data_IF_624299720669
#
_entry.id   IF_624299720669
#
_cell.length_a   1.000
_cell.length_b   1.000
_cell.length_c   1.000
_cell.angle_alpha   90.00
_cell.angle_beta   90.00
_cell.angle_gamma   90.00
#
_symmetry.space_group_name_H-M   'P 1'
#
loop_
_entity.id
_entity.type
_entity.pdbx_description
1 polymer ?
#
# COMPACT_ATOMS: atom_id res chain seq x y z
N UNK A 1 -16.70 4.32 -25.07
CA UNK A 1 -16.12 3.24 -25.82
C UNK A 1 -17.29 2.51 -26.75
N UNK A 2 -17.42 2.39 -27.75
CA UNK A 2 -18.27 1.47 -28.55
C UNK A 2 -18.26 0.50 -28.57
N UNK A 3 -19.50 -0.13 -28.50
CA UNK A 3 -19.64 -2.03 -28.40
C UNK A 3 -18.51 -2.33 -29.55
N UNK A 4 -18.62 -2.31 -30.58
CA UNK A 4 -17.04 -2.89 -31.43
C UNK A 4 -16.27 -3.03 -31.15
N UNK A 5 -15.15 -2.05 -30.03
CA UNK A 5 -13.61 -1.81 -29.41
C UNK A 5 -13.91 -2.66 -28.55
N UNK A 6 -14.94 -3.02 -27.86
CA UNK A 6 -15.26 -4.08 -26.09
C UNK A 6 -15.03 -5.45 -27.07
N UNK A 7 -15.38 -5.54 -28.11
CA UNK A 7 -15.50 -6.85 -28.66
C UNK A 7 -14.18 -7.58 -29.54
N UNK A 8 -13.65 -6.37 -30.06
CA UNK A 8 -12.33 -6.73 -30.72
C UNK A 8 -11.09 -7.02 -29.58
N UNK A 9 -11.23 -6.35 -28.75
CA UNK A 9 -10.09 -6.51 -27.14
C UNK A 9 -10.62 -7.76 -26.78
N UNK A 10 -11.62 -8.76 -26.24
CA UNK A 10 -12.13 -9.63 -26.13
C UNK A 10 -11.92 -10.89 -27.28
N UNK A 11 -11.80 -10.31 -28.59
CA UNK A 11 -11.38 -11.65 -29.95
C UNK A 11 -9.73 -11.60 -29.35
N UNK A 12 -8.74 -10.98 -29.25
CA UNK A 12 -7.65 -10.65 -29.20
C UNK A 12 -6.96 -11.49 -27.82
N UNK A 13 -8.48 -10.91 -26.74
CA UNK A 13 -7.71 -11.84 -25.43
C UNK A 13 -8.35 -13.31 -25.54
N UNK A 14 -9.03 -13.83 -26.01
CA UNK A 14 -8.95 -15.32 -26.15
C UNK A 14 -7.94 -16.04 -27.23
N UNK A 15 -7.90 -15.41 -28.10
CA UNK A 15 -6.40 -15.73 -28.98
C UNK A 15 -5.13 -15.97 -28.41
N UNK A 16 -5.25 -14.79 -27.71
CA UNK A 16 -3.87 -14.89 -26.76
C UNK A 16 -3.85 -16.14 -25.51
N UNK A 17 -4.78 -16.21 -25.19
CA UNK A 17 -4.64 -16.62 -24.04
C UNK A 17 -4.78 -18.46 -24.31
N UNK A 18 -5.66 -18.81 -25.38
CA UNK A 18 -6.13 -19.91 -25.73
C UNK A 18 -4.83 -20.85 -26.96
N UNK A 19 -3.88 -20.04 -27.23
CA UNK A 19 -3.06 -19.78 -28.34
C UNK A 19 -3.36 -20.22 -29.61
N UNK A 20 -4.98 -19.59 -29.96
CA UNK A 20 -5.27 -19.84 -30.92
C UNK A 20 -5.34 -18.63 -31.99
N UNK A 21 -5.42 -18.74 -33.32
CA UNK A 21 -5.44 -17.87 -34.29
C UNK A 21 -6.70 -16.77 -34.55
N UNK A 22 -6.69 -15.38 -34.13
CA UNK A 22 -7.67 -14.63 -33.98
C UNK A 22 -8.75 -14.76 -35.08
N UNK A 23 -8.41 -15.36 -36.54
CA UNK A 23 -9.38 -15.80 -37.57
C UNK A 23 -10.36 -17.26 -37.02
N UNK A 24 -9.68 -18.22 -36.08
CA UNK A 24 -10.02 -18.99 -35.83
C UNK A 24 -10.97 -19.05 -34.39
N UNK A 25 -10.57 -17.96 -33.60
CA UNK A 25 -11.58 -17.37 -32.66
C UNK A 25 -13.00 -16.44 -33.71
N UNK A 26 -12.75 -16.14 -34.13
CA UNK A 26 -14.07 -15.48 -34.58
C UNK A 26 -14.80 -16.21 -35.72
N UNK A 27 -14.15 -16.82 -36.05
CA UNK A 27 -15.24 -18.39 -36.79
C UNK A 27 -15.87 -19.38 -35.55
N UNK A 28 -15.13 -19.16 -34.67
CA UNK A 28 -15.95 -20.01 -33.61
C UNK A 28 -16.97 -19.38 -32.57
N UNK A 29 -16.81 -17.88 -32.65
CA UNK A 29 -17.77 -16.69 -31.88
C UNK A 29 -19.11 -17.42 -33.10
N UNK A 30 -18.96 -16.87 -34.47
CA UNK A 30 -20.15 -17.03 -35.73
C UNK A 30 -20.47 -18.11 -35.36
N UNK A 31 -19.74 -19.68 -35.61
CA UNK A 31 -20.31 -20.85 -35.65
C UNK A 31 -21.12 -20.84 -33.98
N UNK A 32 -20.82 -20.20 -33.47
CA UNK A 32 -21.61 -20.21 -31.33
C UNK A 32 -22.83 -19.90 -31.69
N UNK A 33 -22.88 -18.33 -32.70
CA UNK A 33 -23.88 -17.52 -32.55
C UNK A 33 -25.26 -17.83 -33.52
N UNK A 34 -24.85 -19.01 -34.43
CA UNK A 34 -25.17 -19.59 -35.72
C UNK A 34 -25.85 -20.84 -34.95
N UNK A 35 -25.17 -21.69 -33.84
CA UNK A 35 -25.91 -22.54 -33.31
C UNK A 35 -26.83 -22.45 -32.42
N UNK A 36 -27.01 -21.18 -31.75
CA UNK A 36 -27.89 -20.74 -30.59
C UNK A 36 -28.83 -19.67 -31.63
N UNK A 37 -28.90 -19.91 -32.84
CA UNK A 37 -29.90 -19.23 -34.02
C UNK A 37 -30.07 -17.66 -33.67
N UNK A 38 -28.81 -16.91 -33.50
CA UNK A 38 -29.00 -15.78 -32.94
C UNK A 38 -29.46 -15.22 -32.05
N UNK A 39 -30.30 -15.60 -31.06
CA UNK A 39 -30.22 -15.87 -29.45
C UNK A 39 -29.12 -15.35 -28.77
N UNK A 40 -27.97 -15.42 -28.55
CA UNK A 40 -26.96 -14.44 -28.08
C UNK A 40 -26.39 -13.26 -29.01
N UNK A 41 -26.14 -12.27 -28.80
CA UNK A 41 -25.33 -11.49 -29.46
C UNK A 41 -23.74 -12.08 -29.79
N UNK A 42 -23.45 -11.14 -30.65
CA UNK A 42 -21.66 -11.65 -30.77
C UNK A 42 -20.74 -11.60 -29.48
N UNK A 43 -20.82 -10.80 -28.40
CA UNK A 43 -20.30 -10.77 -27.47
C UNK A 43 -20.47 -11.54 -26.70
N UNK A 44 -21.68 -12.50 -26.57
CA UNK A 44 -21.88 -12.89 -26.12
C UNK A 44 -22.24 -14.52 -26.26
N UNK A 45 -21.41 -14.56 -27.53
CA UNK A 45 -21.15 -15.53 -27.78
C UNK A 45 -19.58 -15.98 -27.99
N UNK A 46 -18.69 -15.19 -28.14
CA UNK A 46 -17.21 -15.17 -27.28
C UNK A 46 -17.32 -15.16 -26.17
N UNK A 47 -18.09 -14.73 -25.16
CA UNK A 47 -18.18 -15.43 -23.51
C UNK A 47 -18.23 -17.10 -23.45
N UNK A 48 -19.21 -17.53 -24.40
CA UNK A 48 -19.10 -19.10 -24.42
C UNK A 48 -18.53 -20.26 -24.60
N UNK A 49 -17.43 -19.38 -26.38
CA UNK A 49 -16.28 -19.90 -26.67
C UNK A 49 -15.23 -19.83 -25.68
N UNK A 50 -14.63 -18.52 -25.51
CA UNK A 50 -13.97 -18.14 -23.79
C UNK A 50 -14.36 -19.72 -23.12
N UNK A 51 -15.22 -19.51 -22.73
CA UNK A 51 -15.64 -21.05 -21.86
C UNK A 51 -15.16 -22.48 -22.00
N UNK A 52 -15.58 -22.95 -23.39
CA UNK A 52 -15.52 -23.64 -23.75
C UNK A 52 -13.66 -24.08 -23.58
N UNK A 53 -13.15 -22.94 -24.47
CA UNK A 53 -11.12 -22.96 -24.36
C UNK A 53 -10.79 -23.15 -22.86
N UNK A 54 -12.08 -23.32 -21.70
CA UNK A 54 -11.30 -23.36 -19.98
C UNK A 54 -11.28 -21.85 -20.01
N UNK A 55 -10.91 -20.89 -21.00
CA UNK A 55 -10.83 -19.31 -20.25
C UNK A 55 -11.93 -18.84 -19.16
N UNK A 56 -11.58 -18.60 -18.35
CA UNK A 56 -13.04 -17.99 -17.08
C UNK A 56 -12.25 -16.35 -17.49
N UNK A 57 -13.28 -15.96 -18.65
CA UNK A 57 -13.79 -14.92 -18.31
C UNK A 57 -14.62 -14.04 -16.98
N UNK A 58 -14.10 -13.17 -16.39
CA UNK A 58 -14.41 -12.80 -14.86
C UNK A 58 -15.53 -11.85 -15.15
N UNK A 59 -17.09 -11.85 -15.70
CA UNK A 59 -17.98 -11.15 -15.74
C UNK A 59 -17.79 -10.19 -14.86
N UNK A 60 -17.14 -8.96 -15.28
CA UNK A 60 -17.69 -7.80 -14.61
C UNK A 60 -19.31 -7.55 -14.19
N UNK A 61 -19.37 -8.42 -13.02
CA UNK A 61 -20.67 -8.15 -12.23
C UNK A 61 -20.59 -8.06 -10.84
N UNK A 62 -19.93 -7.30 -10.43
CA UNK A 62 -19.47 -6.70 -8.71
C UNK A 62 -18.89 -5.39 -8.85
N UNK A 63 -18.93 -4.30 -8.86
CA UNK A 63 -17.74 -3.65 -8.65
C UNK A 63 -16.51 -3.25 -8.42
N UNK A 64 -15.48 -3.59 -9.49
CA UNK A 64 -14.37 -3.88 -8.54
C UNK A 64 -13.66 -2.86 -8.74
N UNK A 65 -13.63 -2.07 -7.42
CA UNK A 65 -13.36 -0.21 -6.93
C UNK A 65 -11.75 -0.64 -7.71
N UNK A 66 -11.22 0.54 -8.06
CA UNK A 66 -9.91 0.70 -8.56
C UNK A 66 -9.24 1.39 -7.13
N UNK A 67 -7.77 0.91 -7.28
CA UNK A 67 -7.23 1.19 -5.99
C UNK A 67 -7.50 3.04 -5.67
N UNK A 68 -6.86 3.70 -6.43
CA UNK A 68 -7.32 4.91 -6.61
C UNK A 68 -8.20 5.80 -5.66
N UNK A 69 -9.62 5.01 -5.96
CA UNK A 69 -10.60 5.18 -5.64
C UNK A 69 -11.40 4.69 -4.26
N UNK A 70 -10.28 3.70 -3.44
CA UNK A 70 -10.53 3.49 -2.20
C UNK A 70 -10.58 4.70 -1.35
N UNK A 71 -11.47 4.64 -0.47
CA UNK A 71 -11.89 5.61 0.71
C UNK A 71 -11.67 4.94 1.95
N UNK A 72 -11.50 5.45 2.99
CA UNK A 72 -11.90 5.02 4.52
C UNK A 72 -12.54 4.97 4.79
N UNK A 73 -13.87 3.87 5.37
CA UNK A 73 -15.03 2.73 5.85
C UNK A 73 -16.00 2.52 4.67
N UNK A 74 -15.06 2.61 3.29
CA UNK A 74 -15.61 1.44 2.39
C UNK A 74 -15.63 0.09 3.00
N UNK A 75 -17.11 -0.51 2.71
CA UNK A 75 -17.08 -2.14 2.98
C UNK A 75 -17.68 -2.77 1.62
N UNK A 76 -17.28 -4.04 2.00
CA UNK A 76 -17.72 -5.13 0.96
C UNK A 76 -16.79 -4.66 -0.30
N UNK A 77 -15.65 -4.43 -0.48
CA UNK A 77 -14.77 -3.84 -1.55
C UNK A 77 -14.03 -4.85 -1.95
N UNK A 78 -14.40 -4.97 -3.28
CA UNK A 78 -13.95 -6.11 -4.32
C UNK A 78 -12.94 -5.16 -5.48
N UNK A 79 -11.58 -5.75 -5.22
CA UNK A 79 -10.58 -5.48 -5.96
C UNK A 79 -9.47 -6.54 -6.77
N UNK A 80 -8.55 -6.21 -7.99
CA UNK A 80 -8.22 -7.09 -7.87
C UNK A 80 -6.98 -6.36 -8.40
N UNK A 81 -5.66 -7.09 -8.01
CA UNK A 81 -4.24 -6.33 -7.57
C UNK A 81 -3.25 -7.48 -8.06
N UNK A 82 -1.84 -6.87 -8.22
CA UNK A 82 -1.05 -7.77 -8.44
C UNK A 82 0.21 -7.61 -7.48
N UNK A 83 0.30 -8.45 -6.47
CA UNK A 83 1.32 -8.21 -5.51
C UNK A 83 2.76 -7.79 -6.05
N UNK A 84 3.33 -6.49 -5.11
CA UNK A 84 4.27 -5.90 -5.71
C UNK A 84 5.30 -6.03 -4.24
N UNK A 85 4.70 -6.12 -3.40
CA UNK A 85 5.51 -6.72 -2.12
C UNK A 85 4.97 -7.41 -1.23
N UNK A 86 5.55 -8.30 -0.34
CA UNK A 86 5.22 -9.34 0.61
C UNK A 86 6.22 -8.81 1.98
N UNK A 87 5.98 -8.24 2.76
CA UNK A 87 6.51 -8.26 4.42
C UNK A 87 6.58 -9.24 4.76
N UNK A 88 7.86 -9.17 5.67
CA UNK A 88 8.36 -10.30 6.84
C UNK A 88 6.96 -10.50 7.70
N UNK A 89 6.62 -11.45 7.75
CA UNK A 89 6.19 -11.50 9.11
C UNK A 89 6.20 -11.71 10.63
N UNK A 90 5.60 -10.23 11.03
CA UNK A 90 5.91 -9.58 12.39
C UNK A 90 4.81 -10.26 13.93
N UNK A 91 5.73 -10.93 14.76
CA UNK A 91 4.64 -11.45 15.81
C UNK A 91 4.72 -10.03 16.83
N UNK A 92 3.40 -9.97 17.37
CA UNK A 92 3.18 -9.01 18.66
C UNK A 92 2.39 -9.28 19.61
N UNK A 93 2.16 -8.83 20.65
CA UNK A 93 1.09 -8.94 22.13
C UNK A 93 0.34 -8.10 22.02
N UNK A 94 -0.94 -8.15 21.83
CA UNK A 94 -1.88 -7.80 22.28
C UNK A 94 -3.07 -7.86 23.18
N UNK A 95 -3.54 -7.37 24.41
CA UNK A 95 -3.86 -7.89 25.52
C UNK A 95 -3.70 -9.10 26.26
N UNK A 96 -2.60 -9.44 25.88
CA UNK A 96 -2.20 -10.36 27.25
C UNK A 96 -2.12 -12.15 25.80
N UNK A 97 -2.48 -11.57 24.16
CA UNK A 97 -2.66 -12.67 23.37
C UNK A 97 -1.65 -12.55 22.48
N UNK A 98 -0.73 -13.34 21.99
CA UNK A 98 0.37 -13.45 20.70
C UNK A 98 -0.48 -13.17 19.76
N UNK A 99 -0.29 -12.16 18.80
CA UNK A 99 -0.75 -12.24 16.96
C UNK A 99 0.56 -12.05 16.10
N UNK A 100 -0.08 -12.28 14.78
CA UNK A 100 0.95 -12.20 14.10
C UNK A 100 0.35 -11.11 12.94
N UNK A 101 1.12 -10.50 12.26
CA UNK A 101 0.79 -9.46 11.34
C UNK A 101 1.83 -9.67 10.03
N UNK A 102 1.27 -10.19 9.14
CA UNK A 102 2.28 -9.60 7.27
C UNK A 102 0.96 -8.42 6.89
N UNK A 103 1.80 -7.99 5.50
CA UNK A 103 1.37 -6.99 4.93
C UNK A 103 1.86 -7.39 3.27
N UNK A 104 0.60 -7.22 2.61
CA UNK A 104 0.97 -7.48 1.44
C UNK A 104 0.74 -6.05 0.46
N UNK A 105 1.91 -5.27 -0.48
CA UNK A 105 1.27 -4.53 -1.04
C UNK A 105 0.59 -4.80 -2.07
N UNK A 106 -0.62 -4.40 -2.85
CA UNK A 106 -1.31 -4.96 -3.93
C UNK A 106 -1.32 -3.70 -4.81
N UNK A 107 -1.36 -4.32 -6.10
CA UNK A 107 -1.22 -2.80 -7.20
C UNK A 107 -2.45 -3.17 -8.19
N UNK A 108 -2.62 -1.96 -8.82
CA UNK A 108 -3.41 -2.60 -10.05
C UNK A 108 -2.74 -0.89 -10.74
N UNK A 109 -3.37 -0.59 -12.50
CA UNK A 109 -3.11 0.48 -12.91
C UNK A 109 -3.58 1.87 -11.92
N UNK A 110 -3.97 1.77 -11.49
CA UNK A 110 -4.50 3.29 -10.78
C UNK A 110 -3.65 3.68 -9.34
N UNK A 111 -2.92 2.85 -8.94
CA UNK A 111 -1.84 3.12 -8.04
C UNK A 111 -2.06 1.21 -6.84
N UNK A 112 -1.69 1.80 -5.59
CA UNK A 112 -1.25 0.75 -4.81
C UNK A 112 -1.83 0.53 -3.15
N UNK A 113 -1.83 -0.11 -2.71
CA UNK A 113 -2.72 -0.58 -1.59
C UNK A 113 -2.09 -1.55 -0.63
N UNK A 114 -1.87 -1.01 0.99
CA UNK A 114 -1.64 -2.23 1.89
C UNK A 114 -2.56 -2.71 2.16
N UNK A 115 -2.29 -4.36 2.30
CA UNK A 115 -3.43 -5.54 2.62
C UNK A 115 -2.59 -6.08 3.60
N UNK A 116 -3.56 -6.12 4.87
CA UNK A 116 -3.05 -6.46 6.13
C UNK A 116 -3.34 -8.18 6.43
N UNK A 117 -2.74 -9.01 6.75
CA UNK A 117 -2.51 -10.31 7.00
C UNK A 117 -2.56 -10.33 8.50
N UNK A 118 -3.88 -11.24 9.04
CA UNK A 118 -3.48 -11.43 10.45
C UNK A 118 -3.67 -12.71 10.62
N UNK A 119 -3.06 -13.22 11.65
CA UNK A 119 -3.13 -14.76 12.34
C UNK A 119 -3.31 -15.67 11.59
N UNK A 120 -4.41 -16.19 10.99
CA UNK A 120 -4.74 -17.64 10.53
C UNK A 120 -5.08 -16.66 9.08
N UNK A 121 -5.15 -15.46 8.39
CA UNK A 121 -5.05 -15.30 7.32
C UNK A 121 -3.60 -15.39 6.60
N UNK A 122 -2.39 -15.07 7.79
CA UNK A 122 -1.01 -15.19 7.32
C UNK A 122 -0.69 -16.50 6.24
N UNK A 123 -1.46 -18.14 7.05
CA UNK A 123 -1.54 -19.08 6.56
C UNK A 123 -1.54 -19.03 4.94
N UNK A 124 -3.15 -18.04 4.52
CA UNK A 124 -2.83 -18.31 3.23
C UNK A 124 -1.89 -17.51 2.48
N UNK A 125 -0.54 -16.48 2.71
CA UNK A 125 0.38 -16.08 1.99
C UNK A 125 1.29 -17.75 1.45
N UNK A 126 1.73 -18.45 2.71
CA UNK A 126 1.50 -19.90 1.90
C UNK A 126 1.34 -20.64 1.27
N UNK A 127 -0.29 -20.83 1.25
CA UNK A 127 -1.10 -21.75 1.09
C UNK A 127 -0.99 -21.41 -0.18
N UNK A 128 -1.62 -20.41 -0.20
CA UNK A 128 -1.22 -19.70 -1.96
C UNK A 128 -0.28 -19.31 -2.64
N UNK A 129 1.11 -19.35 -1.91
CA UNK A 129 2.31 -19.29 -2.67
C UNK A 129 1.93 -17.86 -3.16
N UNK A 130 1.56 -16.44 -2.29
CA UNK A 130 1.55 -15.51 -2.02
C UNK A 130 2.86 -14.71 -2.66
N UNK A 131 3.70 -14.44 -3.83
CA UNK A 131 4.89 -13.90 -3.60
C UNK A 131 4.70 -12.57 -4.67
N UNK A 132 5.72 -11.90 -4.65
CA UNK A 132 5.65 -10.47 -5.52
C UNK A 132 5.59 -10.76 -6.70
N UNK A 133 4.88 -10.30 -7.83
CA UNK A 133 4.15 -10.65 -8.94
C UNK A 133 3.42 -11.49 -9.52
N UNK A 134 2.63 -11.79 -8.01
CA UNK A 134 1.83 -12.94 -8.35
C UNK A 134 0.06 -11.91 -8.47
N UNK A 135 -0.82 -12.34 -8.75
CA UNK A 135 -1.84 -11.86 -8.91
C UNK A 135 -2.84 -12.15 -8.03
N UNK A 136 -3.63 -11.27 -6.91
CA UNK A 136 -5.15 -11.54 -5.97
C UNK A 136 -6.03 -10.99 -6.53
N UNK A 137 -7.29 -11.26 -5.75
CA UNK A 137 -8.17 -10.59 -5.88
C UNK A 137 -8.87 -10.72 -4.63
N UNK A 138 -9.41 -9.60 -4.09
CA UNK A 138 -9.96 -9.46 -2.80
C UNK A 138 -11.51 -9.36 -3.20
N UNK A 139 -12.39 -10.23 -2.22
CA UNK A 139 -13.62 -9.83 -2.57
C UNK A 139 -14.08 -9.78 -1.44
N UNK A 140 -15.27 -8.37 -1.34
CA UNK A 140 -16.41 -8.35 -0.16
C UNK A 140 -15.00 -7.42 1.22
N UNK A 141 -14.15 -7.42 1.26
CA UNK A 141 -12.94 -6.56 1.86
C UNK A 141 -13.39 -4.93 2.29
N UNK A 142 -12.61 -4.75 2.93
CA UNK A 142 -13.12 -3.39 3.74
C UNK A 142 -11.93 -2.56 3.65
N UNK A 143 -11.67 -0.97 3.66
CA UNK A 143 -11.06 -0.12 3.81
C UNK A 143 -10.90 0.31 5.29
N UNK A 144 -9.93 0.32 5.73
CA UNK A 144 -9.85 0.86 7.30
C UNK A 144 -8.30 2.37 7.19
N UNK A 145 -9.00 3.15 8.01
CA UNK A 145 -7.32 3.64 8.35
C UNK A 145 -6.86 3.08 9.62
N UNK A 146 -5.22 2.97 8.22
CA UNK A 146 -4.36 2.36 9.69
C UNK A 146 -3.91 3.53 10.87
N UNK A 147 -3.22 3.07 11.77
CA UNK A 147 -2.88 4.01 13.07
C UNK A 147 -1.65 5.36 12.73
N UNK A 148 -1.28 5.15 10.96
CA UNK A 148 -0.35 6.14 10.42
C UNK A 148 -1.01 7.18 9.43
N UNK A 149 -2.55 7.16 9.68
CA UNK A 149 -3.00 7.63 8.46
C UNK A 149 -3.56 7.12 7.18
N UNK A 150 -2.62 5.81 6.79
CA UNK A 150 -2.87 5.26 5.22
C UNK A 150 -4.16 4.71 5.35
N UNK A 151 -4.55 4.21 3.79
CA UNK A 151 -5.64 3.24 3.32
C UNK A 151 -5.19 1.79 3.51
N UNK A 152 -5.28 1.21 4.43
CA UNK A 152 -5.45 -0.29 4.58
C UNK A 152 -6.46 -1.07 4.26
N UNK A 153 -6.69 -1.70 3.31
CA UNK A 153 -7.28 -2.92 2.95
C UNK A 153 -7.18 -4.40 3.95
N UNK A 154 -8.51 -4.94 4.35
CA UNK A 154 -8.72 -5.80 5.00
C UNK A 154 -9.61 -6.48 4.70
N UNK A 155 -9.28 -8.07 4.93
CA UNK A 155 -9.99 -9.16 4.70
C UNK A 155 -11.39 -9.64 5.14
N UNK A 156 -11.54 -9.30 6.53
CA UNK A 156 -12.80 -9.44 7.49
C UNK A 156 -13.15 -10.50 7.18
N UNK A 157 -14.95 -10.72 6.77
CA UNK A 157 -15.88 -11.48 6.37
C UNK A 157 -15.81 -11.69 4.56
N UNK A 158 -14.36 -10.92 4.22
CA UNK A 158 -14.24 -11.09 2.30
C UNK A 158 -13.11 -12.77 2.63
N UNK A 159 -12.58 -12.57 1.39
CA UNK A 159 -11.77 -14.53 0.52
C UNK A 159 -10.69 -13.11 0.25
N UNK A 160 -9.79 -13.94 0.42
CA UNK A 160 -8.51 -13.16 -0.89
C UNK A 160 -8.36 -14.52 -1.18
N UNK A 161 -8.30 -14.55 -2.79
CA UNK A 161 -7.56 -15.82 -4.22
C UNK A 161 -6.60 -14.93 -4.78
N UNK A 162 -5.90 -16.32 -4.63
CA UNK A 162 -4.97 -16.09 -6.13
C UNK A 162 -5.56 -16.41 -7.04
N UNK A 163 -5.04 -15.63 -8.59
CA UNK A 163 -5.66 -15.73 -9.38
C UNK A 163 -4.38 -16.02 -10.45
N UNK A 164 -4.97 -16.89 -11.57
CA UNK A 164 -4.03 -17.84 -12.52
C UNK A 164 -4.58 -17.24 -13.76
N UNK A 165 -3.62 -16.02 -14.02
CA UNK A 165 -3.56 -15.45 -15.25
C UNK A 165 -3.54 -16.14 -16.32
N UNK A 166 -3.08 -17.43 -16.44
CA UNK A 166 -3.67 -18.15 -17.79
C UNK A 166 -4.80 -18.94 -17.82
N UNK A 167 -5.94 -18.49 -16.94
CA UNK A 167 -6.62 -19.15 -17.23
C UNK A 167 -7.95 -18.26 -17.23
N UNK A 168 -7.72 -16.58 -16.39
CA UNK A 168 -8.65 -15.62 -15.72
C UNK A 168 -8.17 -14.58 -16.67
N UNK A 169 -9.09 -13.75 -17.54
CA UNK A 169 -8.67 -12.86 -18.07
C UNK A 169 -8.56 -11.60 -17.18
N UNK A 170 -7.31 -11.10 -17.15
CA UNK A 170 -7.71 -9.93 -16.28
C UNK A 170 -6.57 -8.31 -17.13
N UNK A 171 -7.48 -7.44 -17.04
CA UNK A 171 -7.10 -5.76 -17.62
C UNK A 171 -5.93 -5.68 -16.29
N UNK A 172 -4.71 -6.19 -16.18
CA UNK A 172 -3.73 -5.90 -14.90
C UNK A 172 -2.15 -5.72 -15.76
N UNK A 173 -1.48 -4.72 -15.65
CA UNK A 173 -0.17 -4.49 -16.28
C UNK A 173 0.69 -5.79 -15.48
N UNK A 174 1.72 -6.25 -16.91
CA UNK A 174 2.60 -7.68 -16.92
C UNK A 174 3.55 -7.11 -15.43
N UNK A 175 4.03 -8.32 -15.13
CA UNK A 175 5.00 -8.55 -13.95
C UNK A 175 5.93 -7.79 -14.00
N UNK A 176 6.82 -7.27 -15.41
CA UNK A 176 7.96 -6.36 -15.79
C UNK A 176 7.37 -4.85 -15.96
N UNK A 177 6.73 -4.24 -16.82
CA UNK A 177 5.74 -3.55 -16.51
C UNK A 177 5.03 -3.17 -15.33
N UNK A 178 4.80 -3.83 -14.24
CA UNK A 178 4.52 -3.61 -12.70
C UNK A 178 5.32 -3.79 -11.97
N UNK A 179 6.75 -4.34 -11.92
CA UNK A 179 8.15 -4.02 -11.46
C UNK A 179 8.30 -2.36 -11.65
N UNK A 180 8.82 -2.18 -13.56
CA UNK A 180 8.85 -0.52 -13.73
C UNK A 180 7.88 0.27 -12.84
N UNK A 181 6.55 -0.27 -13.51
CA UNK A 181 5.78 0.79 -12.82
C UNK A 181 5.10 1.43 -11.40
N UNK A 182 5.98 0.59 -10.62
CA UNK A 182 6.22 0.24 -8.89
C UNK A 182 7.31 0.66 -8.11
N UNK A 183 8.51 0.41 -9.33
CA UNK A 183 9.74 0.67 -8.64
C UNK A 183 9.54 2.49 -9.25
N UNK A 184 8.54 2.52 -9.84
CA UNK A 184 7.45 4.30 -10.06
C UNK A 184 6.80 3.74 -8.79
N UNK A 185 6.82 3.64 -7.53
CA UNK A 185 6.61 4.55 -6.46
C UNK A 185 7.37 5.25 -6.70
N UNK A 186 6.74 6.93 -7.88
CA UNK A 186 7.93 7.32 -8.60
C UNK A 186 8.23 8.81 -7.45
N UNK A 187 9.51 8.18 -7.50
CA UNK A 187 10.12 9.70 -6.60
C UNK A 187 9.72 10.74 -7.46
N UNK A 188 8.90 11.12 -6.36
CA UNK A 188 8.48 12.21 -7.04
C UNK A 188 9.16 13.66 -6.33
N UNK A 189 9.60 14.90 -7.04
CA UNK A 189 10.60 16.01 -6.40
C UNK A 189 9.09 16.53 -5.30
N UNK A 190 9.52 17.29 -4.37
CA UNK A 190 8.43 17.46 -3.27
C UNK A 190 7.23 18.39 -3.80
N UNK A 191 7.70 19.08 -4.88
CA UNK A 191 7.28 19.75 -5.70
C UNK A 191 5.82 19.93 -5.98
N UNK A 192 5.76 18.42 -6.73
CA UNK A 192 4.96 17.81 -7.70
C UNK A 192 4.08 16.98 -6.29
N UNK A 193 4.19 16.90 -5.15
CA UNK A 193 3.44 16.15 -4.19
C UNK A 193 2.37 17.10 -4.28
N UNK A 194 1.09 16.24 -3.64
CA UNK A 194 -0.34 16.96 -3.71
C UNK A 194 -1.05 16.03 -2.37
N UNK A 195 -2.21 16.58 -2.14
CA UNK A 195 -2.82 16.30 -1.01
C UNK A 195 -3.40 14.84 -0.78
N UNK A 196 -3.26 13.64 -0.04
CA UNK A 196 -3.73 12.26 0.17
C UNK A 196 -2.56 11.48 -1.09
N UNK A 197 -1.11 12.14 -1.66
CA UNK A 197 -0.81 11.31 -2.28
C UNK A 197 -0.10 10.09 -1.28
N UNK A 198 0.29 9.23 -1.98
CA UNK A 198 1.78 8.24 -1.29
C UNK A 198 2.73 8.21 -1.90
N UNK A 199 3.60 8.55 -1.53
CA UNK A 199 4.79 8.30 -3.11
C UNK A 199 6.32 8.59 -1.57
N UNK A 200 7.39 8.22 -2.24
CA UNK A 200 8.66 8.11 -2.22
C UNK A 200 8.81 9.87 -2.25
N UNK A 201 9.91 9.68 -1.62
CA UNK A 201 11.05 11.23 -1.78
C UNK A 201 12.73 11.11 -0.92
N UNK A 202 13.66 11.03 -2.05
CA UNK A 202 14.79 11.05 -1.32
C UNK A 202 15.10 12.73 -1.13
N UNK A 203 15.44 13.07 0.14
CA UNK A 203 15.52 14.52 0.57
C UNK A 203 16.23 14.40 1.79
N UNK A 204 17.51 15.45 1.98
CA UNK A 204 18.00 15.83 3.11
C UNK A 204 17.17 16.32 3.79
N UNK A 205 17.90 15.43 5.44
CA UNK A 205 17.18 16.27 6.24
C UNK A 205 17.78 17.55 7.20
N UNK A 206 17.16 18.74 6.65
CA UNK A 206 17.43 20.28 7.21
C UNK A 206 17.27 20.59 8.47
N UNK A 207 16.25 20.15 9.50
CA UNK A 207 15.64 20.96 10.28
C UNK A 207 15.59 19.15 11.38
N UNK A 208 15.57 19.66 12.36
CA UNK A 208 14.59 18.82 13.70
C UNK A 208 13.73 19.97 14.66
N UNK A 209 12.44 19.20 14.69
CA UNK A 209 11.82 20.18 15.42
C UNK A 209 11.61 19.59 16.79
N UNK A 210 12.55 20.23 18.11
CA UNK A 210 12.86 20.22 19.44
C UNK A 210 11.79 20.45 20.35
N UNK A 211 11.17 19.12 20.30
CA UNK A 211 9.39 19.85 21.27
C UNK A 211 9.72 18.00 21.85
N UNK A 212 9.31 17.72 23.15
CA UNK A 212 9.01 16.37 23.81
C UNK A 212 8.27 15.84 22.86
N UNK A 213 8.82 14.65 22.32
CA UNK A 213 7.88 14.28 21.62
C UNK A 213 7.64 12.81 22.05
N UNK A 214 7.55 12.02 23.30
CA UNK A 214 7.00 11.49 23.90
C UNK A 214 5.46 11.80 24.13
N UNK A 215 4.33 10.49 24.10
CA UNK A 215 3.10 10.69 24.60
C UNK A 215 2.56 9.39 25.08
N UNK A 216 1.81 10.04 25.74
CA UNK A 216 1.01 8.30 26.69
C UNK A 216 -0.16 8.21 25.82
N UNK A 217 0.04 6.55 25.38
CA UNK A 217 -1.06 5.68 24.86
C UNK A 217 -2.10 4.42 25.75
N UNK A 218 -2.84 4.34 25.35
CA UNK A 218 -3.75 3.46 25.91
C UNK A 218 -2.93 1.80 25.37
N UNK A 219 -2.55 1.10 26.63
CA UNK A 219 -1.82 -0.19 26.11
C UNK A 219 -2.37 -1.28 25.17
N UNK A 220 -4.07 -1.43 25.39
CA UNK A 220 -4.94 -1.97 25.08
C UNK A 220 -5.17 -1.71 22.69
N UNK A 221 -5.51 -0.43 22.75
CA UNK A 221 -5.96 -0.06 21.90
C UNK A 221 -4.84 0.57 21.01
N UNK A 222 -3.70 1.26 22.32
CA UNK A 222 -2.78 2.70 21.09
C UNK A 222 -3.36 4.29 20.72
N UNK A 223 -4.63 4.02 21.18
CA UNK A 223 -5.44 5.63 21.22
C UNK A 223 -4.44 6.28 22.37
N UNK A 224 -4.59 7.99 22.38
CA UNK A 224 -3.89 8.48 23.38
C UNK A 224 -4.52 8.74 24.59
N UNK A 225 -4.02 8.12 25.52
CA UNK A 225 -3.96 8.11 27.14
C UNK A 225 -4.42 9.59 27.55
N UNK A 226 -5.34 10.38 28.64
CA UNK A 226 -5.56 11.44 28.68
C UNK A 226 -5.66 11.72 30.22
N UNK A 227 -4.85 12.29 31.16
CA UNK A 227 -4.89 12.26 32.39
C UNK A 227 -6.47 12.98 32.65
N UNK A 228 -7.52 12.21 33.56
CA UNK A 228 -8.29 12.31 34.42
C UNK A 228 -8.60 12.63 35.83
N UNK A 229 -8.69 12.63 36.81
CA UNK A 229 -8.67 12.83 38.23
C UNK A 229 -7.33 12.24 38.68
N UNK A 230 -6.54 12.87 38.40
CA UNK A 230 -4.79 11.86 38.24
C UNK A 230 -5.23 10.42 37.75
N UNK A 231 -5.94 10.07 36.83
CA UNK A 231 -5.84 8.95 36.65
C UNK A 231 -5.47 9.06 34.94
N UNK A 232 -4.41 7.83 34.47
CA UNK A 232 -4.73 8.18 32.87
C UNK A 232 -6.00 6.96 32.56
N UNK A 233 -6.85 7.70 31.38
CA UNK A 233 -7.94 7.13 30.98
C UNK A 233 -7.86 7.20 29.55
N UNK A 234 -8.40 5.96 28.85
CA UNK A 234 -8.70 6.05 27.66
C UNK A 234 -10.09 5.69 27.29
N UNK A 235 -10.55 6.91 26.28
CA UNK A 235 -12.12 6.86 25.82
C UNK A 235 -12.95 5.44 25.93
N UNK A 236 -12.06 4.84 25.90
CA UNK A 236 -12.23 2.83 25.09
C UNK A 236 -12.54 2.22 25.93
N UNK A 237 -11.49 2.03 26.96
CA UNK A 237 -10.94 1.48 28.10
C UNK A 237 -10.53 1.55 29.56
N UNK A 238 -11.63 3.51 30.02
CA UNK A 238 -11.12 3.47 31.00
C UNK A 238 -10.25 4.06 31.60
N UNK A 239 -9.77 3.66 33.29
CA UNK A 239 -8.59 3.58 33.31
C UNK A 239 -7.30 2.56 33.14
N UNK A 240 -6.39 3.39 32.85
CA UNK A 240 -5.25 2.49 31.84
C UNK A 240 -3.82 2.73 32.62
N UNK A 241 -2.79 1.87 32.52
CA UNK A 241 -1.70 2.51 32.93
C UNK A 241 -1.20 2.74 31.71
N UNK A 242 -0.49 3.82 30.69
CA UNK A 242 -0.29 4.15 29.73
C UNK A 242 1.09 3.40 29.25
N UNK A 243 0.84 3.43 28.10
CA UNK A 243 2.71 3.23 27.21
C UNK A 243 2.79 4.42 26.96
N UNK A 244 4.46 4.62 26.42
CA UNK A 244 5.06 5.69 24.94
C UNK A 244 4.88 5.64 24.13
N UNK A 245 4.60 6.46 23.50
CA UNK A 245 5.00 6.30 21.94
C UNK A 245 5.77 7.85 21.45
N UNK A 246 6.33 7.82 20.60
CA UNK A 246 7.21 9.45 20.13
C UNK A 246 6.68 9.73 18.61
N UNK A 247 6.58 10.98 18.78
CA UNK A 247 6.52 11.61 17.10
C UNK A 247 7.62 12.95 17.22
N UNK A 248 8.28 12.52 15.97
CA UNK A 248 9.69 12.98 16.30
C UNK A 248 9.37 13.98 14.16
N UNK A 249 9.38 15.59 14.14
CA UNK A 249 8.83 16.05 12.97
C UNK A 249 10.06 17.12 12.76
N UNK A 250 9.92 17.00 11.48
CA UNK A 250 11.81 17.77 10.61
C UNK A 250 10.98 18.52 9.51
N UNK A 251 12.07 18.96 8.43
CA UNK A 251 11.84 19.39 7.55
C UNK A 251 13.31 18.65 6.68
N UNK A 252 12.33 18.56 5.50
CA UNK A 252 13.28 17.65 4.60
C UNK A 252 13.01 18.68 2.97
N UNK A 253 14.40 18.40 2.46
CA UNK A 253 14.26 18.91 1.37
C UNK A 253 15.26 18.86 0.22
N UNK A 254 14.83 18.26 -0.97
CA UNK A 254 15.35 17.64 -2.27
C UNK A 254 15.72 18.21 -3.32
N UNK A 255 15.60 18.95 -3.58
CA UNK A 255 16.82 20.46 -4.29
C UNK A 255 15.36 20.76 -5.02
N UNK A 256 14.16 20.80 -5.02
CA UNK A 256 12.96 20.76 -5.88
C UNK A 256 11.91 21.54 -4.46
N UNK A 257 12.10 21.00 -3.45
CA UNK A 257 11.03 21.74 -2.55
C UNK A 257 11.33 21.73 -1.24
N UNK A 258 10.93 21.99 0.04
CA UNK A 258 11.02 21.52 1.39
C UNK A 258 9.47 20.77 2.06
N UNK A 259 9.60 19.72 2.22
CA UNK A 259 8.44 19.44 3.02
C UNK A 259 8.38 18.98 4.37
N UNK A 260 7.30 19.08 5.37
CA UNK A 260 7.83 18.68 6.74
C UNK A 260 7.24 17.04 6.75
N UNK A 261 8.25 17.07 7.61
CA UNK A 261 8.27 15.25 7.87
C UNK A 261 8.02 15.16 8.92
N UNK A 262 7.02 13.75 9.29
CA UNK A 262 6.64 14.00 10.52
C UNK A 262 6.88 11.36 10.47
N UNK A 263 7.48 11.77 11.86
CA UNK A 263 8.12 9.71 12.05
C UNK A 263 7.46 9.40 13.62
N UNK A 264 6.72 8.74 13.54
CA UNK A 264 6.16 8.05 14.27
C UNK A 264 6.46 6.39 14.66
N UNK A 265 6.68 6.49 15.89
CA UNK A 265 7.28 5.14 17.01
C UNK A 265 8.37 4.58 16.18
N UNK A 266 8.34 3.63 15.77
CA UNK A 266 9.18 2.53 15.13
C UNK A 266 9.96 3.59 13.80
N UNK A 267 9.62 3.97 13.19
CA UNK A 267 9.91 4.88 12.52
C UNK A 267 11.11 6.11 13.26
N UNK A 268 10.66 6.62 13.94
CA UNK A 268 11.30 7.45 14.64
C UNK A 268 12.35 7.06 15.73
N UNK A 269 12.00 5.74 16.14
CA UNK A 269 13.00 5.22 16.71
C UNK A 269 14.25 4.39 15.90
N UNK A 270 13.83 4.05 14.60
CA UNK A 270 15.07 4.11 13.47
C UNK A 270 16.04 5.10 13.16
N UNK A 271 14.94 6.05 13.61
CA UNK A 271 15.95 7.54 12.76
C UNK A 271 16.81 7.59 14.38
N UNK A 272 16.66 7.57 15.58
CA UNK A 272 17.52 7.44 16.48
C UNK A 272 18.26 6.44 16.87
N UNK A 273 18.20 5.52 16.31
CA UNK A 273 19.36 3.91 16.09
C UNK A 273 18.54 3.35 18.03
N UNK A 274 17.53 3.95 18.36
CA UNK A 274 17.07 3.48 20.16
C UNK A 274 15.45 3.97 20.01
N UNK A 275 15.49 2.70 20.99
CA UNK A 275 13.95 2.48 21.06
C UNK A 275 13.26 3.56 21.78
N UNK A 276 11.78 3.82 22.18
CA UNK A 276 11.17 4.89 22.80
C UNK A 276 12.00 4.62 24.44
N UNK A 277 11.59 3.23 24.60
CA UNK A 277 12.13 3.71 26.69
C UNK A 277 13.25 3.75 26.37
N UNK A 278 14.30 3.65 25.59
CA UNK A 278 15.86 3.96 26.03
C UNK A 278 15.61 5.50 25.90
N UNK A 279 14.90 6.54 24.89
CA UNK A 279 14.82 7.46 24.32
C UNK A 279 14.75 8.65 25.87
N UNK A 280 13.17 7.85 26.17
CA UNK A 280 12.66 8.02 27.14
C UNK A 280 13.20 8.38 28.84
N UNK A 281 14.10 6.82 29.38
CA UNK A 281 14.95 7.05 29.84
C UNK A 281 16.62 8.02 29.84
N UNK A 282 16.82 8.74 28.51
CA UNK A 282 17.62 9.80 28.42
C UNK A 282 16.73 10.70 28.89
N UNK A 283 15.61 11.27 28.36
CA UNK A 283 15.12 12.19 29.28
C UNK A 283 14.72 12.71 30.23
N UNK A 284 14.82 11.99 31.18
CA UNK A 284 14.19 11.66 32.70
C UNK A 284 15.81 12.13 33.45
N UNK A 285 16.91 11.06 32.73
CA UNK A 285 18.15 11.57 33.52
C UNK A 285 18.68 12.54 33.07
N UNK A 286 18.40 13.46 32.34
CA UNK A 286 18.79 14.71 31.68
C UNK A 286 18.03 15.67 32.30
N UNK A 287 16.72 15.33 33.13
CA UNK A 287 15.74 16.03 33.45
C UNK A 287 15.09 16.99 32.40
N UNK A 288 15.51 16.75 31.50
CA UNK A 288 14.80 17.20 29.96
C UNK A 288 14.57 16.61 28.70
N UNK A 289 13.77 16.44 28.62
CA UNK A 289 13.02 15.50 27.15
C UNK A 289 13.77 15.97 26.02
N UNK A 290 14.42 17.23 25.47
CA UNK A 290 14.59 17.61 24.71
C UNK A 290 16.22 17.29 24.66
N UNK A 291 16.73 16.82 25.57
CA UNK A 291 18.28 16.01 25.47
C UNK A 291 18.55 15.13 24.38
N UNK A 292 17.53 13.99 24.10
CA UNK A 292 17.76 13.01 22.83
C UNK A 292 17.83 13.50 21.67
N UNK A 293 17.37 14.86 21.34
CA UNK A 293 17.76 15.74 20.01
C UNK A 293 19.56 15.93 19.88
N UNK A 294 20.54 15.89 21.19
CA UNK A 294 21.76 16.17 21.31
C UNK A 294 22.18 14.92 21.04
N UNK A 295 21.79 13.53 21.16
CA UNK A 295 22.37 12.17 20.67
C UNK A 295 21.93 11.71 18.97
N UNK A 296 21.01 12.64 18.37
CA UNK A 296 20.85 12.37 17.06
C UNK A 296 21.52 13.13 15.94
N UNK A 297 22.25 13.10 14.82
CA UNK A 297 23.51 13.25 14.10
C UNK A 297 23.06 13.00 12.75
N UNK A 298 22.20 13.11 12.33
CA UNK A 298 21.10 13.57 11.11
C UNK A 298 20.57 14.65 10.21
N UNK A 299 21.33 15.51 10.59
CA UNK A 299 20.72 17.29 9.64
C UNK A 299 21.96 17.05 8.67
N UNK A 300 21.93 17.36 7.50
CA UNK A 300 22.72 16.94 6.06
C UNK A 300 22.54 15.63 5.84
N UNK A 301 21.82 14.42 6.26
CA UNK A 301 21.84 12.83 6.19
C UNK A 301 20.71 13.13 5.19
N UNK A 302 20.81 12.71 3.91
CA UNK A 302 20.03 12.32 2.90
C UNK A 302 19.40 10.56 3.26
N UNK A 303 17.68 10.46 3.04
CA UNK A 303 16.97 9.40 3.48
C UNK A 303 16.64 9.30 2.09
N UNK A 304 15.76 7.80 1.58
CA UNK A 304 14.65 7.76 1.09
C UNK A 304 13.69 7.61 1.88
N UNK A 305 12.52 8.48 2.00
CA UNK A 305 11.35 8.09 2.55
C UNK A 305 10.26 8.45 1.64
N UNK A 306 9.37 7.23 2.12
CA UNK A 306 8.21 6.85 1.71
C UNK A 306 7.18 6.69 2.83
N UNK A 307 5.96 8.14 2.22
CA UNK A 307 4.75 8.21 3.57
C UNK A 307 3.75 8.76 2.67
N UNK A 308 2.56 9.15 2.89
CA UNK A 308 1.36 9.73 3.00
C UNK A 308 1.36 11.76 2.88
N UNK A 309 1.43 11.75 1.85
CA UNK A 309 1.25 13.46 2.36
C UNK A 309 -0.31 13.74 2.37
N UNK A 310 0.01 14.68 3.36
CA UNK A 310 -1.54 15.55 3.88
C UNK A 310 -1.15 16.75 3.75
N UNK A 311 -2.35 17.42 3.39
CA UNK A 311 -2.54 18.94 3.87
C UNK A 311 -2.74 19.27 5.48
N UNK A 312 -1.74 20.14 6.26
CA UNK A 312 -2.02 20.49 7.46
C UNK A 312 -3.36 20.93 7.64
N UNK A 313 -4.79 20.71 7.96
CA UNK A 313 -6.06 21.93 7.99
C UNK A 313 -6.19 23.07 8.90
N UNK A 314 -5.04 23.19 9.52
CA UNK A 314 -4.52 24.51 9.87
C UNK A 314 -3.64 25.21 9.77
N UNK A 315 -2.46 24.79 8.76
CA UNK A 315 -1.68 25.75 8.03
C UNK A 315 -1.55 25.79 6.58
N UNK A 316 -2.53 25.37 6.08
CA UNK A 316 -2.71 24.58 4.83
C UNK A 316 -1.65 23.84 3.89
N UNK A 317 -0.53 23.94 4.73
CA UNK A 317 0.68 23.31 4.02
C UNK A 317 0.85 21.92 4.08
N UNK A 318 1.47 21.19 3.22
CA UNK A 318 1.64 20.12 3.20
C UNK A 318 2.55 19.36 4.02
N UNK A 319 1.95 17.98 4.41
CA UNK A 319 3.22 17.24 5.72
C UNK A 319 2.91 15.89 4.79
N UNK A 320 4.38 15.34 4.93
CA UNK A 320 4.65 13.45 5.03
C UNK A 320 4.61 13.05 6.75
N UNK A 321 3.94 12.42 7.12
CA UNK A 321 3.67 11.09 7.23
C UNK A 321 4.29 9.78 6.69
N UNK A 322 5.58 9.76 7.35
CA UNK A 322 6.70 9.21 6.85
C UNK A 322 6.20 7.59 7.65
N UNK A 323 6.43 6.47 6.83
CA UNK A 323 5.79 5.32 7.02
C UNK A 323 7.24 4.12 7.08
N UNK A 324 8.08 4.68 6.21
CA UNK A 324 9.20 4.18 5.99
C UNK A 324 10.31 4.67 5.92
N UNK A 325 11.52 4.80 6.33
CA UNK A 325 12.58 5.60 5.94
C UNK A 325 13.64 4.48 5.82
N UNK A 326 14.37 4.43 4.59
CA UNK A 326 16.16 3.69 4.46
C UNK A 326 16.61 5.50 4.08
N UNK A 327 18.06 4.56 4.22
CA UNK A 327 19.42 5.26 4.02
C UNK A 327 19.76 5.33 2.62
N UNK A 328 20.12 6.63 1.69
CA UNK A 328 20.72 5.95 0.66
C UNK A 328 21.80 5.20 0.11
N UNK A 329 21.45 4.17 -0.62
CA UNK A 329 22.41 3.36 -1.03
C UNK A 329 22.93 3.90 -2.55
N UNK A 330 23.99 4.47 -2.48
CA UNK A 330 24.68 5.01 -3.59
C UNK A 330 24.49 4.54 -4.71
N UNK A 331 25.28 3.10 -4.66
CA UNK A 331 25.12 2.22 -5.50
C UNK A 331 23.97 1.80 -6.28
N UNK A 332 22.54 1.49 -5.84
CA UNK A 332 21.83 1.15 -5.95
C UNK A 332 20.90 2.77 -6.83
N UNK A 333 21.39 3.82 -6.46
CA UNK A 333 21.00 5.03 -6.96
C UNK A 333 21.59 5.02 -7.68
N UNK A 334 22.90 5.11 -8.47
CA UNK A 334 23.71 5.31 -9.25
C UNK A 334 23.28 4.29 -10.90
N UNK A 335 22.65 3.33 -10.23
CA UNK A 335 21.99 1.93 -11.12
C UNK A 335 21.07 2.93 -11.58
N UNK A 336 19.82 3.03 -11.02
CA UNK A 336 18.56 3.77 -11.29
C UNK A 336 18.60 5.27 -12.10
N UNK A 337 19.80 5.68 -12.08
CA UNK A 337 20.27 6.94 -12.98
C UNK A 337 20.46 6.47 -14.04
N UNK A 338 21.26 5.13 -13.91
CA UNK A 338 21.67 5.02 -15.41
C UNK A 338 20.46 4.65 -16.19
N UNK A 339 19.37 3.71 -15.92
CA UNK A 339 18.20 3.03 -16.16
C UNK A 339 17.69 4.34 -16.90
N UNK A 340 17.08 5.30 -15.72
CA UNK A 340 16.67 6.58 -16.45
C UNK A 340 16.99 7.14 -17.70
N UNK A 341 18.06 7.15 -17.77
CA UNK A 341 18.82 7.72 -18.58
C UNK A 341 19.17 6.96 -20.07
N UNK A 342 18.73 5.87 -20.02
CA UNK A 342 18.98 4.20 -20.78
C UNK A 342 17.61 4.55 -21.75
N UNK A 343 16.02 4.65 -21.19
CA UNK A 343 15.49 5.06 -21.58
C UNK A 343 14.89 5.67 -22.38
N UNK A 344 15.88 6.89 -22.50
CA UNK A 344 16.09 8.30 -22.87
C UNK A 344 16.30 8.41 -24.17
N UNK A 345 16.77 7.21 -24.55
CA UNK A 345 17.03 6.93 -26.59
C UNK A 345 16.50 6.40 -26.92
#
# INVERSE_FOLDING_TARGET
MSSDESLEKLIETISKHSNTPIETVRKMIEDKQDELSGLVSEEGAAYIVARELGISLLKETKRQLKIKNLVTGLRSVDIVGRIVNVSETRDFERNGKPGQVANLVVGDETGVARLSMWNEEIDKIKEFGLVEGETVKLSGGYVKMDNRGNIELRIGRGKLEKIDEKIDVIDLPSKENMKEQFETIRRRPIDELKDGDYGEIKACMVQMFRRNPFFEVCPQCGSRAKLLNEKWACDEHGDVQPGHRMVVSGVADDGNGNIRVVFFSEVAEKLFGKTTDELKKIGEREMDALKIYDHINILGDEFILTGRVKQNSYTEKLEMVVNEIAKVDVKKEINNLLSELEVKE
#
